data_IF_611959547532
#
_entry.id   IF_611959547532
#
_cell.length_a   1.000
_cell.length_b   1.000
_cell.length_c   1.000
_cell.angle_alpha   90.00
_cell.angle_beta   90.00
_cell.angle_gamma   90.00
#
_symmetry.space_group_name_H-M   'P 1'
#
loop_
_entity.id
_entity.type
_entity.pdbx_description
1 polymer ?
#
# COMPACT_ATOMS: atom_id res chain seq x y z
N UNK A 1 19.76 14.45 19.50
CA UNK A 1 18.99 13.99 18.57
C UNK A 1 19.21 12.47 18.41
N UNK A 2 18.85 11.61 18.39
CA UNK A 2 19.05 10.30 18.17
C UNK A 2 18.87 10.20 16.13
N UNK A 3 19.48 9.26 16.00
CA UNK A 3 19.91 9.30 14.64
C UNK A 3 18.57 8.43 14.23
N UNK A 4 17.61 8.65 12.99
CA UNK A 4 16.53 8.19 12.79
C UNK A 4 17.28 6.75 12.84
N UNK A 5 18.37 6.28 12.25
CA UNK A 5 18.65 4.52 12.09
C UNK A 5 19.06 4.08 13.25
N UNK A 6 19.36 4.89 14.33
CA UNK A 6 19.66 4.44 15.26
C UNK A 6 18.02 4.03 16.18
N UNK A 7 17.11 4.42 15.91
CA UNK A 7 15.73 4.17 16.31
C UNK A 7 14.95 3.19 15.76
N UNK A 8 15.75 3.03 14.44
CA UNK A 8 15.06 1.65 13.46
C UNK A 8 15.97 0.61 14.56
N UNK A 9 16.82 0.47 14.47
CA UNK A 9 17.55 -0.35 15.18
C UNK A 9 17.28 -0.86 16.28
N UNK A 10 16.23 -0.02 17.17
CA UNK A 10 16.30 -0.60 18.97
C UNK A 10 14.62 -1.33 18.36
N UNK A 11 13.77 -0.83 17.55
CA UNK A 11 12.95 -0.80 17.18
C UNK A 11 12.70 -2.37 16.61
N UNK A 12 13.82 -2.70 15.80
CA UNK A 12 13.82 -4.02 14.95
C UNK A 12 14.43 -5.60 15.44
N UNK A 13 13.40 -5.95 15.47
CA UNK A 13 13.76 -7.80 15.49
C UNK A 13 13.87 -8.51 14.25
N UNK A 14 14.63 -9.75 14.76
CA UNK A 14 15.02 -10.92 13.64
C UNK A 14 13.94 -11.89 14.27
N UNK A 15 12.93 -12.42 13.28
CA UNK A 15 12.42 -13.87 13.52
C UNK A 15 12.94 -14.83 12.89
N UNK A 16 13.55 -16.18 13.89
CA UNK A 16 13.33 -17.75 12.65
C UNK A 16 12.19 -17.89 13.11
N UNK A 17 11.88 -19.22 12.37
CA UNK A 17 10.80 -20.22 12.36
C UNK A 17 11.10 -21.22 12.25
N UNK A 18 10.89 -22.44 12.81
CA UNK A 18 10.86 -23.81 12.45
C UNK A 18 9.56 -24.29 12.55
N UNK A 19 8.82 -24.93 12.11
CA UNK A 19 9.36 -25.46 10.37
C UNK A 19 9.24 -23.67 9.58
N UNK A 20 9.76 -23.40 8.62
CA UNK A 20 9.93 -22.65 7.76
C UNK A 20 8.31 -22.02 7.25
N UNK A 21 8.02 -20.84 6.85
CA UNK A 21 6.80 -20.60 6.87
C UNK A 21 6.64 -21.00 5.14
N UNK A 22 5.81 -21.88 4.78
CA UNK A 22 5.58 -21.65 3.19
C UNK A 22 4.90 -21.15 2.38
N UNK A 23 3.52 -20.72 3.57
CA UNK A 23 2.38 -19.62 2.55
C UNK A 23 2.44 -18.55 3.28
N UNK A 24 1.58 -17.61 1.67
CA UNK A 24 1.14 -16.55 3.46
C UNK A 24 0.11 -16.42 4.08
N UNK A 25 -0.29 -17.15 4.01
CA UNK A 25 -1.19 -17.19 5.60
C UNK A 25 -0.40 -17.82 6.46
N UNK A 26 0.70 -18.60 6.41
CA UNK A 26 1.25 -18.74 7.91
C UNK A 26 2.17 -17.83 8.70
N UNK A 27 2.20 -16.76 7.18
CA UNK A 27 3.16 -15.74 7.79
C UNK A 27 2.24 -14.74 8.39
N UNK A 28 1.16 -14.51 7.17
CA UNK A 28 -0.05 -13.85 8.51
C UNK A 28 -0.24 -14.09 10.01
N UNK A 29 -0.29 -15.46 9.94
CA UNK A 29 -0.56 -16.03 11.26
C UNK A 29 0.62 -14.97 11.99
N UNK A 30 1.49 -15.34 11.74
CA UNK A 30 3.26 -14.63 12.73
C UNK A 30 2.79 -13.64 12.72
N UNK A 31 2.51 -12.49 12.03
CA UNK A 31 2.22 -11.18 11.57
C UNK A 31 1.40 -10.67 13.37
N UNK A 32 -0.04 -11.04 13.07
CA UNK A 32 -1.00 -11.47 13.85
C UNK A 32 -0.31 -11.67 15.26
N UNK A 33 0.46 -12.53 15.53
CA UNK A 33 0.68 -13.11 16.75
C UNK A 33 1.79 -11.85 17.21
N UNK A 34 3.05 -11.28 16.23
CA UNK A 34 3.87 -10.20 16.67
C UNK A 34 2.62 -9.14 16.62
N UNK A 35 1.74 -8.30 16.02
CA UNK A 35 0.97 -7.60 16.29
C UNK A 35 0.15 -7.57 17.82
N UNK A 36 0.43 -8.26 18.63
CA UNK A 36 -0.12 -8.76 19.86
C UNK A 36 0.48 -7.28 20.86
N UNK A 37 1.86 -7.55 20.63
CA UNK A 37 2.59 -6.54 21.27
C UNK A 37 2.68 -5.44 21.09
N UNK A 38 2.58 -4.64 20.20
CA UNK A 38 2.16 -3.73 19.35
C UNK A 38 1.98 -3.72 18.01
N UNK A 39 2.19 -2.26 17.12
CA UNK A 39 2.32 -1.82 15.83
C UNK A 39 3.21 -2.13 14.87
N UNK A 40 3.13 -3.08 14.36
CA UNK A 40 4.24 -3.88 13.43
C UNK A 40 4.18 -2.86 11.78
N UNK A 41 5.10 -2.05 12.20
CA UNK A 41 4.82 -1.14 11.15
C UNK A 41 5.89 -1.87 9.42
N UNK A 42 6.74 -2.47 9.39
CA UNK A 42 7.28 -3.13 8.51
C UNK A 42 7.45 -4.66 8.85
N UNK A 43 6.69 -5.33 7.69
CA UNK A 43 7.27 -7.36 8.23
C UNK A 43 7.69 -7.30 6.63
N UNK A 44 9.21 -7.82 6.60
CA UNK A 44 9.43 -8.15 5.58
C UNK A 44 10.64 -9.64 5.77
N UNK A 45 10.26 -10.80 4.65
CA UNK A 45 10.63 -11.73 4.69
C UNK A 45 12.04 -12.16 4.15
N UNK A 46 13.48 -12.23 4.75
CA UNK A 46 14.51 -11.98 3.93
C UNK A 46 14.78 -12.91 2.64
N UNK A 47 13.95 -13.98 2.69
CA UNK A 47 14.41 -15.31 1.94
C UNK A 47 14.14 -14.59 0.62
N UNK A 48 13.29 -14.00 -0.09
CA UNK A 48 13.12 -13.02 -1.03
C UNK A 48 13.74 -11.70 -1.44
N UNK A 49 14.94 -11.04 -0.47
CA UNK A 49 15.36 -10.12 -0.83
C UNK A 49 16.33 -10.39 -1.97
N UNK A 50 16.38 -10.15 -3.07
CA UNK A 50 17.14 -10.24 -4.15
C UNK A 50 18.45 -9.27 -4.12
N UNK A 51 18.58 -8.33 -3.30
CA UNK A 51 19.44 -7.32 -2.78
C UNK A 51 20.65 -8.10 -2.29
N UNK A 52 20.26 -9.16 -1.12
CA UNK A 52 20.92 -9.84 -0.06
C UNK A 52 21.73 -11.12 -0.71
N UNK A 53 22.87 -10.53 -0.96
CA UNK A 53 24.09 -11.55 -1.25
C UNK A 53 24.91 -12.19 -0.33
N UNK A 54 24.27 -12.63 1.28
CA UNK A 54 24.80 -13.31 2.04
C UNK A 54 24.78 -15.22 1.70
N UNK A 55 25.87 -15.30 1.88
CA UNK A 55 25.42 -17.23 1.24
C UNK A 55 25.27 -17.92 2.27
N UNK A 56 25.07 -17.11 3.93
CA UNK A 56 24.19 -18.00 4.78
C UNK A 56 22.71 -17.16 5.34
N UNK A 57 21.99 -17.72 4.14
CA UNK A 57 20.51 -17.29 4.01
C UNK A 57 19.75 -17.78 5.08
N UNK A 58 19.98 -17.32 6.41
CA UNK A 58 19.15 -17.52 7.72
C UNK A 58 17.69 -17.18 6.76
N UNK A 59 16.83 -17.71 6.54
CA UNK A 59 15.49 -17.50 6.34
C UNK A 59 14.58 -16.96 7.36
N UNK A 60 15.17 -15.81 7.27
CA UNK A 60 14.59 -14.70 9.11
C UNK A 60 13.91 -13.87 8.22
N UNK A 61 12.48 -13.70 8.93
CA UNK A 61 11.81 -12.41 9.18
C UNK A 61 11.59 -11.33 9.62
N UNK A 62 11.95 -9.94 9.08
CA UNK A 62 12.58 -8.82 9.58
C UNK A 62 11.07 -8.36 10.02
N UNK A 63 11.44 -7.88 11.45
CA UNK A 63 10.14 -6.72 11.81
C UNK A 63 10.16 -5.76 12.85
N UNK A 64 9.86 -4.55 12.22
CA UNK A 64 10.29 -3.29 12.74
C UNK A 64 8.69 -2.64 13.48
N UNK A 65 9.09 -3.01 14.78
CA UNK A 65 7.82 -2.04 15.93
C UNK A 65 7.73 -0.46 15.62
N UNK A 66 6.22 0.09 15.76
CA UNK A 66 6.41 1.81 16.00
C UNK A 66 7.16 1.76 17.17
N UNK A 67 7.09 1.15 17.89
CA UNK A 67 7.68 1.38 19.77
C UNK A 67 8.83 0.12 19.98
N UNK A 68 10.01 0.95 20.48
CA UNK A 68 10.86 0.08 21.09
C UNK A 68 10.52 -0.57 21.95
N UNK A 69 10.01 -0.29 22.78
CA UNK A 69 9.20 -1.46 23.86
C UNK A 69 8.40 -2.29 23.28
N UNK A 70 7.83 -2.59 22.26
CA UNK A 70 6.97 -3.76 21.56
C UNK A 70 7.83 -4.56 21.50
N UNK A 71 9.23 -4.08 20.91
CA UNK A 71 10.62 -5.07 20.17
C UNK A 71 10.54 -5.67 21.65
N UNK A 72 11.22 -4.93 22.72
CA UNK A 72 11.66 -5.21 23.88
C UNK A 72 10.75 -6.36 24.55
N UNK A 73 9.11 -6.49 24.61
CA UNK A 73 8.37 -7.33 25.20
C UNK A 73 8.45 -8.60 24.13
N UNK A 74 8.45 -8.13 22.52
CA UNK A 74 8.19 -9.35 21.57
C UNK A 74 9.41 -10.56 22.07
N UNK A 75 10.99 -9.76 22.37
CA UNK A 75 11.74 -10.84 22.85
C UNK A 75 11.69 -11.34 23.77
N UNK A 76 11.09 -10.76 24.77
CA UNK A 76 11.18 -11.01 26.54
C UNK A 76 10.29 -12.35 26.46
N UNK A 77 9.02 -12.55 25.09
CA UNK A 77 7.87 -13.18 24.97
C UNK A 77 8.69 -15.06 23.95
N UNK A 78 10.01 -14.38 23.56
CA UNK A 78 10.41 -16.15 22.79
C UNK A 78 10.70 -16.80 23.17
N UNK A 79 10.79 -18.06 23.16
CA UNK A 79 10.36 -18.23 21.97
C UNK A 79 8.16 -18.71 21.97
N UNK A 80 7.62 -17.88 20.23
CA UNK A 80 6.32 -18.02 20.72
C UNK A 80 6.16 -19.48 19.66
N UNK A 81 4.70 -19.55 20.11
CA UNK A 81 4.23 -20.80 19.25
C UNK A 81 2.84 -20.69 18.90
N UNK A 82 2.88 -20.96 17.45
CA UNK A 82 1.74 -20.81 16.84
C UNK A 82 0.91 -21.69 16.29
N UNK A 83 -0.31 -21.75 16.34
CA UNK A 83 -1.28 -23.17 15.28
C UNK A 83 -1.48 -22.50 14.24
N UNK A 84 -0.78 -24.03 13.37
CA UNK A 84 -1.59 -23.73 12.33
C UNK A 84 -2.74 -23.73 11.81
N UNK A 85 -3.65 -23.04 11.32
CA UNK A 85 -5.03 -24.49 11.15
C UNK A 85 -5.15 -25.17 10.41
N UNK A 86 -5.44 -26.02 10.89
CA UNK A 86 -5.03 -27.64 10.00
C UNK A 86 -6.01 -27.52 8.93
N UNK A 87 -6.16 -27.45 7.21
CA UNK A 87 -6.67 -27.43 6.23
C UNK A 87 -7.71 -28.11 6.67
N UNK A 88 -9.16 -28.13 7.66
CA UNK A 88 -9.85 -28.83 7.53
C UNK A 88 -10.31 -29.50 6.10
N UNK A 89 -10.17 -30.64 6.07
CA UNK A 89 -10.26 -31.41 5.29
C UNK A 89 -11.63 -31.64 5.71
N UNK A 90 -12.28 -31.13 4.50
CA UNK A 90 -13.62 -30.98 5.09
C UNK A 90 -14.33 -32.31 4.97
N UNK A 91 -14.91 -32.80 6.22
CA UNK A 91 -15.16 -33.86 6.59
C UNK A 91 -16.80 -34.26 5.80
N UNK A 92 -16.68 -33.92 4.17
CA UNK A 92 -17.40 -33.88 3.99
C UNK A 92 -18.01 -35.79 3.66
N UNK A 93 -18.63 -35.83 4.47
CA UNK A 93 -19.49 -37.02 5.02
C UNK A 93 -20.51 -37.02 3.60
N UNK A 94 -20.15 -37.91 2.62
CA UNK A 94 -20.97 -38.35 1.93
C UNK A 94 -20.30 -39.55 0.57
N UNK A 95 -20.54 -40.74 0.98
CA UNK A 95 -20.46 -42.20 0.12
C UNK A 95 -19.20 -42.29 -0.20
N UNK A 96 -18.27 -43.45 0.16
CA UNK A 96 -17.64 -44.45 0.08
C UNK A 96 -17.85 -45.09 -1.61
N UNK A 97 -17.29 -44.86 -2.79
CA UNK A 97 -16.34 -45.39 -3.51
C UNK A 97 -14.68 -45.35 -3.60
N UNK A 98 -13.96 -45.71 -3.77
CA UNK A 98 -12.83 -45.38 -4.07
C UNK A 98 -12.82 -45.41 -5.35
N UNK A 99 -11.92 -44.15 -5.68
CA UNK A 99 -11.39 -43.85 -7.49
C UNK A 99 -10.50 -44.71 -6.95
N UNK A 100 -9.82 -45.65 -7.95
CA UNK A 100 -9.03 -46.24 -7.95
C UNK A 100 -8.05 -45.82 -8.81
N UNK A 101 -7.52 -44.27 -8.60
CA UNK A 101 -6.59 -43.49 -9.41
C UNK A 101 -5.02 -43.59 -8.58
N UNK A 102 -4.35 -44.10 -8.86
CA UNK A 102 -2.85 -44.28 -7.71
C UNK A 102 -2.15 -43.11 -7.67
N UNK A 103 -2.20 -42.17 -8.82
CA UNK A 103 -1.75 -40.89 -8.07
C UNK A 103 -2.41 -39.78 -7.33
N UNK A 104 -3.80 -40.26 -7.02
CA UNK A 104 -4.52 -39.17 -6.14
C UNK A 104 -3.73 -39.34 -4.47
N UNK A 105 -4.25 -40.45 -4.18
CA UNK A 105 -3.50 -41.35 -3.19
C UNK A 105 -2.28 -40.87 -2.82
N UNK A 106 -1.51 -40.44 -3.62
CA UNK A 106 -0.29 -40.00 -3.12
C UNK A 106 0.37 -38.50 -2.55
N UNK A 107 -0.55 -38.04 -3.34
CA UNK A 107 -0.82 -36.33 -2.87
C UNK A 107 -1.38 -35.76 -1.25
N UNK A 108 -2.61 -37.55 -0.91
CA UNK A 108 -3.04 -37.10 0.53
C UNK A 108 -2.12 -37.52 1.57
N UNK A 109 -1.22 -38.16 1.52
CA UNK A 109 0.06 -38.77 2.64
C UNK A 109 1.42 -37.87 2.41
N UNK A 110 1.70 -37.10 1.63
CA UNK A 110 2.49 -35.68 1.65
C UNK A 110 1.39 -34.50 2.87
N UNK A 111 0.55 -34.47 2.57
CA UNK A 111 -0.16 -33.33 2.94
C UNK A 111 -0.28 -33.72 4.71
N UNK A 112 -0.43 -34.99 4.99
CA UNK A 112 -0.59 -35.45 6.23
C UNK A 112 0.66 -35.38 7.41
N UNK A 113 2.04 -35.22 6.81
CA UNK A 113 3.30 -34.84 7.54
C UNK A 113 3.28 -32.92 7.75
N UNK A 114 2.65 -32.26 7.70
CA UNK A 114 2.38 -31.06 7.78
C UNK A 114 2.62 -30.79 9.36
N UNK A 115 3.64 -30.01 9.62
CA UNK A 115 3.37 -29.81 11.18
C UNK A 115 2.45 -28.74 11.44
N UNK A 116 1.70 -28.88 12.98
CA UNK A 116 0.64 -28.43 13.19
C UNK A 116 1.03 -26.93 14.10
N UNK A 117 2.13 -26.64 14.64
CA UNK A 117 2.50 -25.31 15.07
C UNK A 117 3.64 -25.02 14.36
N UNK A 118 3.80 -23.55 14.67
CA UNK A 118 5.36 -22.99 13.61
C UNK A 118 5.85 -22.33 15.36
N UNK A 119 7.27 -22.87 15.67
CA UNK A 119 7.89 -22.61 17.21
C UNK A 119 8.70 -20.88 15.57
N UNK A 120 8.45 -19.56 16.53
CA UNK A 120 9.30 -18.80 16.26
C UNK A 120 9.99 -18.21 17.15
N UNK A 121 11.49 -17.97 17.29
CA UNK A 121 12.15 -17.34 17.89
C UNK A 121 12.68 -15.95 17.43
N UNK A 122 12.52 -14.89 18.48
CA UNK A 122 12.57 -13.65 18.12
C UNK A 122 13.75 -13.27 18.96
N UNK A 123 14.89 -12.36 18.23
CA UNK A 123 16.06 -11.89 18.83
C UNK A 123 15.91 -10.58 18.48
N UNK A 124 16.86 -9.96 18.78
CA UNK A 124 17.37 -8.47 18.50
C UNK A 124 18.11 -8.78 16.77
N UNK A 125 17.02 -7.43 16.34
CA UNK A 125 17.59 -7.38 14.89
C UNK A 125 19.44 -7.03 14.99
N UNK A 126 20.24 -7.65 14.14
CA UNK A 126 21.41 -7.69 13.33
C UNK A 126 21.66 -7.24 12.20
N UNK A 127 20.29 -6.35 11.85
CA UNK A 127 20.56 -5.68 10.06
C UNK A 127 20.45 -4.37 10.33
N UNK A 128 21.99 -4.26 9.15
CA UNK A 128 22.22 -3.07 8.98
C UNK A 128 21.41 -2.21 8.56
N UNK A 129 20.78 -1.58 8.91
CA UNK A 129 19.66 -0.65 7.99
C UNK A 129 20.44 0.42 7.29
N UNK A 130 21.13 1.01 7.72
CA UNK A 130 22.17 2.32 7.01
C UNK A 130 22.65 1.19 5.41
N UNK A 131 23.27 -0.01 5.38
CA UNK A 131 23.67 -0.55 4.06
C UNK A 131 22.76 -1.04 3.42
N UNK A 132 21.51 -1.72 4.12
CA UNK A 132 20.42 -1.54 3.36
C UNK A 132 19.40 -0.24 2.84
N UNK A 133 19.32 0.66 3.17
CA UNK A 133 18.99 1.83 2.56
C UNK A 133 20.12 2.47 1.56
N UNK A 134 21.66 1.76 1.50
CA UNK A 134 22.77 2.53 0.45
C UNK A 134 22.55 1.81 -0.94
N UNK A 135 21.93 0.34 -0.28
CA UNK A 135 21.81 -0.63 -1.68
C UNK A 135 20.42 -0.14 -2.38
N UNK A 136 19.68 0.11 -1.77
CA UNK A 136 18.44 0.83 -2.73
C UNK A 136 18.39 1.67 -3.56
N UNK A 137 18.54 1.54 -5.16
CA UNK A 137 18.80 2.55 -6.25
C UNK A 137 18.30 3.57 -6.08
N UNK A 138 17.23 3.60 -5.76
CA UNK A 138 16.09 4.94 -5.20
C UNK A 138 15.94 5.66 -4.44
N UNK A 139 17.00 5.18 -3.06
CA UNK A 139 16.89 5.81 -1.60
C UNK A 139 18.29 7.24 -1.42
N UNK A 140 18.90 7.28 -2.84
CA UNK A 140 19.73 8.32 -2.70
C UNK A 140 19.07 9.57 -4.16
N UNK A 141 19.77 10.92 -4.25
CA UNK A 141 19.22 11.88 -5.20
C UNK A 141 19.30 11.24 -6.45
N UNK A 142 18.11 12.01 -7.10
CA UNK A 142 18.42 10.99 -9.11
C UNK A 142 19.45 12.07 -9.37
N UNK A 143 19.96 10.84 -9.90
CA UNK A 143 21.02 11.05 -11.07
C UNK A 143 19.97 11.26 -12.58
N UNK A 144 20.23 12.29 -13.16
CA UNK A 144 19.69 12.49 -13.99
C UNK A 144 20.82 12.06 -15.63
N UNK A 145 20.36 10.90 -16.05
CA UNK A 145 21.10 10.06 -16.79
C UNK A 145 21.43 10.95 -17.72
N UNK A 146 22.77 11.56 -18.07
CA UNK A 146 22.81 12.65 -18.85
C UNK A 146 23.46 12.18 -20.46
N UNK A 147 23.72 11.12 -20.69
CA UNK A 147 23.90 10.14 -21.66
C UNK A 147 22.55 9.66 -22.22
N UNK A 148 22.00 9.72 -21.75
CA UNK A 148 20.20 9.16 -22.39
C UNK A 148 20.06 10.31 -23.66
N UNK A 149 19.95 9.72 -24.91
CA UNK A 149 19.12 10.18 -25.93
C UNK A 149 17.78 11.36 -25.95
N UNK A 150 17.17 10.86 -24.45
CA UNK A 150 16.34 11.27 -24.29
C UNK A 150 16.35 12.83 -23.46
N UNK A 151 17.64 12.66 -22.91
CA UNK A 151 18.27 13.99 -21.89
C UNK A 151 19.07 15.08 -22.92
N UNK A 152 19.61 14.47 -24.00
CA UNK A 152 20.03 15.16 -25.03
C UNK A 152 19.17 15.74 -25.77
N UNK A 153 17.80 15.08 -26.40
CA UNK A 153 17.16 15.71 -26.79
C UNK A 153 15.86 16.77 -26.09
N UNK A 154 15.89 16.49 -24.78
CA UNK A 154 15.34 18.00 -24.21
C UNK A 154 15.88 18.82 -23.92
N UNK A 155 17.23 18.57 -23.90
CA UNK A 155 18.12 19.93 -23.72
C UNK A 155 18.61 20.61 -24.89
N UNK A 156 17.89 19.96 -25.87
CA UNK A 156 18.22 20.58 -27.62
C UNK A 156 17.15 21.01 -27.49
N UNK A 157 15.88 20.95 -26.99
CA UNK A 157 14.66 21.59 -27.70
C UNK A 157 14.73 22.44 -26.00
N UNK A 158 15.14 22.80 -24.93
CA UNK A 158 15.27 23.56 -24.21
C UNK A 158 14.17 23.34 -23.15
N UNK A 159 14.55 22.98 -22.24
CA UNK A 159 13.85 22.93 -20.57
C UNK A 159 13.80 23.94 -20.35
N UNK A 160 12.53 24.47 -19.67
CA UNK A 160 11.06 23.99 -19.75
C UNK A 160 10.43 23.91 -21.00
N UNK A 161 10.24 23.25 -21.50
CA UNK A 161 9.16 22.79 -22.76
C UNK A 161 7.53 23.22 -22.38
N UNK A 162 7.19 24.36 -23.01
CA UNK A 162 5.61 24.84 -23.03
C UNK A 162 4.66 23.60 -23.06
N UNK A 163 3.97 23.06 -22.44
CA UNK A 163 3.03 21.71 -22.39
C UNK A 163 3.65 20.50 -21.66
N UNK A 164 4.80 20.53 -21.61
CA UNK A 164 5.46 19.06 -21.13
C UNK A 164 4.86 18.51 -19.40
N UNK A 165 4.87 19.97 -18.88
CA UNK A 165 4.71 20.21 -17.30
C UNK A 165 3.11 20.92 -16.63
N UNK A 166 2.79 21.62 -17.84
CA UNK A 166 1.82 22.59 -17.57
C UNK A 166 0.33 22.05 -17.55
N UNK A 167 0.00 21.32 -15.88
CA UNK A 167 -0.95 21.05 -15.38
C UNK A 167 -1.75 22.83 -15.66
N UNK A 168 -2.91 23.33 -15.90
CA UNK A 168 -3.57 24.53 -16.79
C UNK A 168 -3.15 25.69 -15.51
N UNK A 169 -1.86 26.12 -15.59
CA UNK A 169 -1.81 27.66 -14.84
C UNK A 169 -1.26 28.66 -16.18
N UNK A 170 -2.04 28.52 -17.32
CA UNK A 170 -2.01 29.35 -17.85
C UNK A 170 -2.43 30.74 -17.40
N UNK A 171 -1.63 31.71 -16.95
CA UNK A 171 -1.90 32.73 -16.26
C UNK A 171 -2.71 33.51 -16.86
N UNK A 172 -3.64 33.70 -16.84
CA UNK A 172 -4.89 34.50 -17.21
C UNK A 172 -4.68 35.75 -17.44
N UNK A 173 -4.27 36.08 -19.35
CA UNK A 173 -3.69 37.64 -19.42
C UNK A 173 -4.28 38.63 -19.16
N UNK A 174 -3.44 39.54 -18.86
CA UNK A 174 -4.00 40.83 -18.53
C UNK A 174 -5.37 41.60 -19.21
N UNK A 175 -6.81 41.30 -19.29
CA UNK A 175 -7.52 41.53 -20.05
C UNK A 175 -7.80 43.13 -19.30
N UNK A 176 -7.84 44.17 -20.20
CA UNK A 176 -8.69 45.71 -19.62
C UNK A 176 -10.02 45.44 -19.03
N UNK A 177 -10.20 46.32 -18.06
CA UNK A 177 -11.44 46.25 -17.82
C UNK A 177 -12.59 46.37 -18.66
N UNK A 178 -12.22 47.08 -19.71
CA UNK A 178 -13.36 47.71 -21.17
C UNK A 178 -13.45 45.90 -21.46
N UNK A 179 -12.89 45.29 -21.72
CA UNK A 179 -12.89 44.01 -22.39
C UNK A 179 -13.83 43.31 -21.44
N UNK A 180 -13.75 42.96 -20.32
CA UNK A 180 -14.00 42.38 -18.67
C UNK A 180 -15.55 42.61 -18.94
N UNK A 181 -16.25 43.84 -19.34
CA UNK A 181 -17.23 44.37 -18.96
C UNK A 181 -18.07 44.01 -20.57
N UNK A 182 -17.73 44.14 -21.68
CA UNK A 182 -18.02 43.96 -22.52
C UNK A 182 -18.37 42.55 -22.63
N UNK A 183 -17.33 41.45 -21.86
CA UNK A 183 -17.88 39.87 -22.23
C UNK A 183 -19.02 39.57 -20.75
N UNK A 184 -18.75 40.33 -19.81
CA UNK A 184 -19.41 40.26 -19.16
C UNK A 184 -21.56 40.45 -19.13
N UNK A 185 -21.15 42.09 -19.77
CA UNK A 185 -22.87 41.96 -20.50
C UNK A 185 -23.23 41.29 -21.69
N UNK A 186 -22.61 41.17 -22.40
CA UNK A 186 -22.78 40.06 -23.64
C UNK A 186 -22.88 38.69 -23.01
N UNK A 187 -22.50 38.15 -21.78
CA UNK A 187 -22.66 36.76 -20.70
C UNK A 187 -24.51 37.27 -20.08
N UNK A 188 -24.44 38.63 -19.81
CA UNK A 188 -25.88 39.04 -19.01
C UNK A 188 -26.73 38.54 -20.12
N UNK A 189 -26.85 39.32 -21.06
CA UNK A 189 -27.85 38.91 -22.63
C UNK A 189 -27.72 37.65 -22.68
N UNK A 190 -27.37 36.56 -23.15
CA UNK A 190 -27.16 35.28 -22.94
C UNK A 190 -27.49 34.49 -22.19
N UNK A 191 -28.08 35.57 -20.70
CA UNK A 191 -28.18 34.47 -19.79
C UNK A 191 -27.26 33.09 -19.36
N UNK A 192 -26.01 33.40 -19.57
CA UNK A 192 -24.64 33.17 -19.01
C UNK A 192 -23.57 33.47 -17.84
N UNK A 193 -24.46 34.06 -17.05
CA UNK A 193 -24.54 34.38 -15.95
C UNK A 193 -23.85 33.45 -14.92
N UNK A 194 -24.81 32.68 -14.25
CA UNK A 194 -24.49 31.49 -13.16
C UNK A 194 -25.65 30.18 -13.48
N UNK A 195 -24.98 29.35 -13.20
CA UNK A 195 -25.74 28.14 -13.40
C UNK A 195 -26.44 27.78 -12.27
N UNK A 196 -25.70 28.27 -11.04
CA UNK A 196 -26.70 28.51 -9.98
C UNK A 196 -28.09 29.21 -9.77
N UNK A 197 -27.90 30.74 -10.40
CA UNK A 197 -28.98 31.18 -10.52
C UNK A 197 -29.80 30.72 -11.56
N UNK A 198 -29.96 30.27 -12.97
CA UNK A 198 -30.45 29.43 -13.71
C UNK A 198 -31.20 28.15 -12.82
N UNK A 199 -30.12 27.53 -11.71
CA UNK A 199 -30.94 26.51 -11.26
C UNK A 199 -31.98 27.07 -10.40
N UNK A 200 -31.71 27.49 -9.42
CA UNK A 200 -32.42 28.93 -8.60
C UNK A 200 -33.60 29.30 -9.08
N UNK A 201 -33.85 29.90 -10.20
CA UNK A 201 -34.83 30.29 -11.05
C UNK A 201 -35.57 28.77 -11.89
N UNK A 202 -34.80 27.81 -12.06
CA UNK A 202 -35.87 26.73 -12.16
C UNK A 202 -36.51 25.95 -10.98
N UNK A 203 -36.04 25.83 -9.85
CA UNK A 203 -36.70 25.54 -8.83
C UNK A 203 -37.84 26.38 -8.08
N UNK A 204 -37.80 27.72 -8.31
CA UNK A 204 -38.54 28.72 -8.17
C UNK A 204 -40.03 28.60 -9.19
N UNK A 205 -39.92 28.33 -10.13
CA UNK A 205 -40.61 28.16 -11.23
C UNK A 205 -41.77 26.85 -11.03
N UNK A 206 -40.63 25.81 -10.68
CA UNK A 206 -41.48 24.59 -10.31
C UNK A 206 -42.83 24.15 -8.99
N UNK A 207 -42.59 25.49 -8.32
CA UNK A 207 -43.36 25.95 -7.16
C UNK A 207 -44.80 26.85 -7.26
N UNK A 208 -44.63 26.97 -8.32
CA UNK A 208 -45.68 28.16 -9.08
C UNK A 208 -46.97 28.02 -9.58
N UNK A 209 -47.31 26.22 -9.86
CA UNK A 209 -48.03 25.79 -10.79
C UNK A 209 -49.59 25.02 -10.06
N UNK A 210 -48.57 24.90 -8.48
CA UNK A 210 -49.64 23.82 -8.14
C UNK A 210 -50.51 24.68 -6.79
N UNK A 211 -50.40 26.06 -6.30
CA UNK A 211 -50.74 26.80 -5.34
C UNK A 211 -52.14 28.14 -5.63
N UNK A 212 -52.71 27.31 -6.84
CA UNK A 212 -53.87 28.25 -7.22
C UNK A 212 -55.02 27.53 -7.10
N UNK A 213 -56.10 27.00 -6.23
CA UNK A 213 -56.87 26.76 -5.98
C UNK A 213 -58.30 27.83 -6.19
N UNK A 214 -59.41 27.33 -6.29
CA UNK A 214 -60.57 27.66 -6.35
C UNK A 214 -61.16 28.50 -5.36
N UNK A 215 -62.36 29.35 -6.01
CA UNK A 215 -63.49 30.00 -5.53
C UNK A 215 -64.62 30.91 -7.01
N UNK A 216 -64.94 30.45 -7.46
CA UNK A 216 -66.99 30.58 -6.87
C UNK A 216 -67.34 32.09 -7.71
N UNK A 217 -68.21 32.15 -8.39
CA UNK A 217 -69.08 32.49 -8.58
C UNK A 217 -70.00 31.70 -10.10
#
# INVERSE_FOLDING_TARGET
>A
MASSVSRVASQSVCITTSPIPKSLAESKLLLAALQKFGEVVTFRNLQYDTTNTSQSSRRATLAIFESPTAATQAIASSPLTILLPESQSQSQTKSNKPSPDPWASAESVLQAARPTYLTCTIEPSRHNHESALRRNPFHTSFHVSKTSIQHHDLVRTGIPMKELADVPMARKEYESVRVKKRVQGENEKLGATSLVGLFESGIGSGNKEIDGEMEVD
#
